data_IF_948035619115
#
_entry.id   IF_948035619115
#
_cell.length_a   1.000
_cell.length_b   1.000
_cell.length_c   1.000
_cell.angle_alpha   90.00
_cell.angle_beta   90.00
_cell.angle_gamma   90.00
#
_symmetry.space_group_name_H-M   'P 1'
#
loop_
_entity.id
_entity.type
_entity.pdbx_description
1 polymer ?
#
# COMPACT_ATOMS: atom_id res chain seq x y z
N UNK A 1 -21.03 -8.13 11.40
CA UNK A 1 -20.10 -7.90 9.95
C UNK A 1 -20.09 -6.69 9.87
N UNK A 2 -18.94 -6.12 9.12
CA UNK A 2 -18.93 -5.15 8.42
C UNK A 2 -19.30 -4.79 6.90
N UNK A 3 -20.31 -4.66 6.94
CA UNK A 3 -20.89 -4.03 5.72
C UNK A 3 -19.77 -3.95 4.95
N UNK A 4 -19.47 -4.12 3.45
CA UNK A 4 -18.92 -3.48 2.37
C UNK A 4 -20.04 -2.99 1.74
N UNK A 5 -20.03 -1.52 1.82
CA UNK A 5 -21.08 -0.66 1.23
C UNK A 5 -20.09 -1.05 -0.44
N UNK A 6 -21.33 -1.15 -1.43
CA UNK A 6 -20.80 -1.46 -2.34
C UNK A 6 -21.17 0.10 -3.20
N UNK A 7 -19.62 0.96 -3.99
CA UNK A 7 -19.72 2.01 -4.41
C UNK A 7 -19.86 1.92 -6.20
N UNK A 8 -20.48 2.47 -7.18
CA UNK A 8 -20.31 2.43 -8.01
C UNK A 8 -19.06 3.39 -8.48
N UNK A 9 -18.72 3.18 -9.88
CA UNK A 9 -17.88 2.96 -10.95
C UNK A 9 -17.15 4.34 -10.77
N UNK A 10 -18.32 5.79 -10.01
CA UNK A 10 -18.33 7.05 -10.58
C UNK A 10 -18.52 7.51 -8.97
N UNK A 11 -18.44 6.71 -8.03
CA UNK A 11 -18.38 7.46 -6.66
C UNK A 11 -17.26 7.17 -6.39
N UNK A 12 -16.48 6.14 -6.86
CA UNK A 12 -15.02 5.17 -6.78
C UNK A 12 -13.97 6.58 -7.57
N UNK A 13 -14.57 6.66 -8.54
CA UNK A 13 -13.61 8.08 -9.38
C UNK A 13 -13.87 9.17 -8.41
N UNK A 14 -14.84 10.08 -7.73
CA UNK A 14 -14.31 11.17 -7.04
C UNK A 14 -14.45 10.43 -6.54
N UNK A 15 -14.27 9.83 -5.06
CA UNK A 15 -13.16 9.10 -3.99
C UNK A 15 -11.82 9.31 -4.12
N UNK A 16 -11.23 8.66 -5.26
CA UNK A 16 -9.92 8.52 -5.65
C UNK A 16 -9.61 10.41 -6.33
N UNK A 17 -10.07 10.69 -7.08
CA UNK A 17 -10.21 12.21 -7.04
C UNK A 17 -9.78 12.73 -6.15
N UNK A 18 -10.41 12.67 -4.51
CA UNK A 18 -10.31 13.89 -3.69
C UNK A 18 -8.86 13.12 -2.98
N UNK A 19 -8.82 11.74 -2.86
CA UNK A 19 -8.00 11.49 -2.35
C UNK A 19 -5.95 11.60 -2.90
N UNK A 20 -6.03 11.66 -4.46
CA UNK A 20 -5.20 11.16 -4.60
C UNK A 20 -5.05 12.72 -5.86
N UNK A 21 -6.27 13.47 -6.44
CA UNK A 21 -5.85 14.63 -6.97
C UNK A 21 -6.41 13.83 -8.86
N UNK A 22 -6.19 14.46 -9.72
CA UNK A 22 -5.84 13.95 -10.76
C UNK A 22 -5.08 12.89 -11.27
N UNK A 23 -5.43 12.25 -12.29
CA UNK A 23 -4.59 10.79 -12.80
C UNK A 23 -3.43 11.29 -13.36
N UNK A 24 -2.31 11.12 -13.82
CA UNK A 24 -1.32 11.69 -14.37
C UNK A 24 -1.71 10.95 -15.72
N UNK A 25 -1.44 11.82 -17.06
CA UNK A 25 -1.47 11.15 -18.71
C UNK A 25 -1.20 9.78 -18.42
N UNK A 26 -1.40 9.08 -19.19
CA UNK A 26 -1.07 7.49 -19.84
C UNK A 26 -0.02 8.04 -20.28
N UNK A 27 1.07 7.11 -19.48
CA UNK A 27 2.00 7.13 -20.74
C UNK A 27 2.77 5.77 -21.07
N UNK A 28 3.00 5.47 -22.26
CA UNK A 28 2.94 4.49 -23.68
C UNK A 28 4.22 3.52 -23.08
N UNK A 29 3.65 2.48 -23.19
CA UNK A 29 5.23 1.83 -22.14
C UNK A 29 6.60 1.99 -23.15
N UNK A 30 6.60 2.36 -24.36
CA UNK A 30 7.83 2.60 -25.80
C UNK A 30 8.53 4.22 -24.44
N UNK A 31 7.54 5.10 -24.04
CA UNK A 31 8.08 6.32 -23.48
C UNK A 31 8.38 6.66 -21.95
N UNK A 32 8.23 4.84 -21.27
CA UNK A 32 8.75 4.84 -19.71
C UNK A 32 9.62 5.06 -19.83
N UNK A 33 10.19 5.65 -18.78
CA UNK A 33 11.59 6.05 -18.26
C UNK A 33 12.21 4.81 -18.07
N UNK A 34 13.37 4.01 -18.21
CA UNK A 34 13.66 3.02 -17.37
C UNK A 34 14.33 3.75 -16.29
N UNK A 35 13.78 3.80 -14.79
CA UNK A 35 14.06 4.18 -14.23
C UNK A 35 14.93 3.19 -13.40
N UNK A 36 16.52 3.24 -13.55
CA UNK A 36 17.47 2.19 -13.30
C UNK A 36 17.74 2.26 -11.99
N UNK A 37 17.07 1.15 -11.24
CA UNK A 37 17.82 0.79 -9.84
C UNK A 37 17.66 2.06 -8.78
N UNK A 38 16.25 2.80 -8.43
CA UNK A 38 15.99 2.85 -7.38
C UNK A 38 15.09 2.15 -6.86
N UNK A 39 15.07 0.80 -7.03
CA UNK A 39 14.74 -0.24 -6.34
C UNK A 39 13.84 -0.13 -4.77
N UNK A 40 12.60 0.13 -4.82
CA UNK A 40 11.27 -0.08 -4.20
C UNK A 40 11.87 -0.18 -2.60
N UNK A 41 11.79 0.54 -1.73
CA UNK A 41 12.03 0.39 -0.37
C UNK A 41 11.86 -1.40 0.41
N UNK A 42 13.25 -1.32 0.90
CA UNK A 42 13.76 -3.00 0.87
C UNK A 42 12.55 -3.76 1.54
N UNK A 43 12.39 -4.39 0.61
CA UNK A 43 11.09 -5.78 1.30
C UNK A 43 11.08 -5.71 3.00
N UNK A 44 10.03 -5.25 3.04
CA UNK A 44 9.83 -5.66 4.91
C UNK A 44 9.52 -7.20 5.02
N UNK A 45 10.08 -8.54 4.29
CA UNK A 45 10.54 -9.92 4.46
C UNK A 45 9.61 -9.49 6.09
N UNK A 46 10.34 -9.05 6.80
CA UNK A 46 9.47 -9.44 7.88
C UNK A 46 8.44 -8.76 9.18
N UNK A 47 7.08 -8.88 8.76
CA UNK A 47 6.38 -7.98 9.69
C UNK A 47 6.77 -7.49 11.33
N UNK A 48 6.23 -6.49 11.35
CA UNK A 48 6.91 -5.44 12.25
C UNK A 48 5.99 -6.20 13.80
N UNK A 49 6.68 -6.30 14.52
CA UNK A 49 5.94 -7.08 15.64
C UNK A 49 5.06 -6.27 16.36
N UNK A 50 4.23 -7.01 16.50
CA UNK A 50 2.99 -6.67 16.81
C UNK A 50 3.59 -5.67 18.82
N UNK A 51 2.51 -4.83 19.22
CA UNK A 51 2.77 -4.51 20.44
C UNK A 51 2.75 -5.62 21.25
N UNK A 52 3.53 -6.00 22.21
CA UNK A 52 3.76 -6.75 23.35
C UNK A 52 4.39 -7.87 22.96
N UNK A 53 4.92 -8.69 21.73
CA UNK A 53 5.02 -9.73 20.90
C UNK A 53 6.76 -10.09 21.50
N UNK A 54 7.54 -9.05 22.58
CA UNK A 54 8.94 -9.18 22.86
C UNK A 54 8.95 -9.37 24.68
N UNK A 55 7.55 -8.78 25.16
CA UNK A 55 7.14 -8.72 26.43
C UNK A 55 6.35 -10.33 26.63
N UNK A 56 6.12 -10.91 25.30
CA UNK A 56 5.41 -12.36 25.48
C UNK A 56 6.88 -12.90 25.46
N UNK A 57 7.43 -13.21 24.73
CA UNK A 57 8.88 -13.68 24.56
C UNK A 57 9.63 -13.77 25.42
N UNK A 58 10.21 -12.51 26.03
CA UNK A 58 11.00 -12.69 27.57
C UNK A 58 10.00 -13.55 28.59
N UNK A 59 8.95 -13.27 28.30
CA UNK A 59 8.38 -13.66 29.35
C UNK A 59 8.00 -15.75 28.79
N UNK A 60 7.73 -15.85 27.89
CA UNK A 60 8.75 -17.51 27.53
C UNK A 60 9.62 -18.33 27.87
N UNK A 61 10.86 -17.83 28.21
CA UNK A 61 12.25 -17.95 28.39
C UNK A 61 12.55 -18.69 26.68
N UNK A 62 13.69 -18.30 26.44
CA UNK A 62 14.56 -18.88 25.13
C UNK A 62 14.66 -19.94 24.90
#
# INVERSE_FOLDING_TARGET
MTERESFTDEEYAFLRHVRFGELPPRVRPEDRVAETEAETDPRRDRPEPAVGQYERDLRAGG
#
